data_IF_169488229929
#
_entry.id   IF_169488229929
#
_cell.length_a   1.000
_cell.length_b   1.000
_cell.length_c   1.000
_cell.angle_alpha   90.00
_cell.angle_beta   90.00
_cell.angle_gamma   90.00
#
_symmetry.space_group_name_H-M   'P 1'
#
loop_
_entity.id
_entity.type
_entity.pdbx_description
1 polymer ?
#
# COMPACT_ATOMS: atom_id res chain seq x y z
N UNK A 1 8.61 -17.47 10.65
CA UNK A 1 7.76 -18.78 10.12
C UNK A 1 7.46 -19.02 8.80
N UNK A 2 7.80 -19.43 7.92
CA UNK A 2 7.96 -19.53 6.38
C UNK A 2 6.52 -19.02 5.59
N UNK A 3 6.37 -18.58 5.57
CA UNK A 3 5.24 -17.81 4.93
C UNK A 3 4.97 -17.79 3.52
N UNK A 4 5.77 -18.70 2.67
CA UNK A 4 5.53 -19.60 1.66
C UNK A 4 4.95 -21.04 1.54
N UNK A 5 3.64 -20.73 1.44
CA UNK A 5 2.74 -22.08 2.21
C UNK A 5 2.68 -22.07 0.61
N UNK A 6 2.63 -23.71 -0.03
CA UNK A 6 2.05 -23.81 -1.37
C UNK A 6 1.28 -23.47 -1.58
N UNK A 7 -0.49 -23.99 -0.76
CA UNK A 7 -1.43 -22.87 -1.31
C UNK A 7 -1.81 -21.93 -1.55
N UNK A 8 -0.84 -21.18 -0.55
CA UNK A 8 -0.72 -19.44 -0.75
C UNK A 8 -0.40 -19.09 -1.94
N UNK A 9 0.67 -19.38 -2.40
CA UNK A 9 1.71 -19.73 -3.72
C UNK A 9 0.96 -19.89 -4.69
N UNK A 10 -0.06 -21.27 -4.87
CA UNK A 10 -0.83 -21.59 -5.71
C UNK A 10 -2.32 -20.62 -6.13
N UNK A 11 -2.51 -19.77 -5.26
CA UNK A 11 -3.44 -18.74 -5.23
C UNK A 11 -3.50 -17.29 -5.79
N UNK A 12 -2.11 -17.34 -5.42
CA UNK A 12 -1.50 -15.69 -6.12
C UNK A 12 -0.76 -15.85 -7.49
N UNK A 13 -0.19 -17.22 -7.74
CA UNK A 13 0.37 -17.13 -8.93
C UNK A 13 -0.67 -16.55 -10.08
N UNK A 14 -0.09 -16.19 -11.02
CA UNK A 14 -0.11 -15.68 -12.40
C UNK A 14 0.99 -15.62 -13.25
N UNK A 15 0.55 -15.09 -14.27
CA UNK A 15 2.07 -14.98 -15.50
C UNK A 15 2.64 -14.36 -15.27
N UNK A 16 2.49 -12.84 -14.66
CA UNK A 16 3.45 -11.86 -14.05
C UNK A 16 4.57 -12.38 -12.68
N UNK A 17 3.73 -13.28 -12.11
CA UNK A 17 4.54 -13.49 -11.22
C UNK A 17 5.98 -14.73 -11.86
N UNK A 18 5.36 -15.41 -12.72
CA UNK A 18 5.83 -16.50 -13.46
C UNK A 18 7.07 -16.41 -14.17
N UNK A 19 7.16 -15.37 -14.78
CA UNK A 19 8.27 -14.56 -15.41
C UNK A 19 9.14 -14.17 -14.39
N UNK A 20 9.45 -13.93 -13.23
CA UNK A 20 10.26 -14.46 -12.66
C UNK A 20 10.98 -15.41 -11.96
N UNK A 21 10.76 -16.66 -12.12
CA UNK A 21 11.04 -17.77 -11.42
C UNK A 21 11.14 -18.80 -12.61
N UNK A 22 12.53 -19.36 -13.08
CA UNK A 22 12.53 -20.55 -14.00
C UNK A 22 12.42 -21.37 -13.39
N UNK A 23 12.14 -22.31 -12.23
CA UNK A 23 11.72 -23.44 -11.24
C UNK A 23 10.41 -22.71 -10.96
N UNK A 24 9.48 -21.85 -11.83
CA UNK A 24 8.46 -21.68 -11.63
C UNK A 24 7.74 -21.79 -10.37
N UNK A 25 6.49 -22.59 -9.13
CA UNK A 25 5.84 -22.62 -8.29
C UNK A 25 7.42 -23.18 -7.28
N UNK A 26 8.06 -23.96 -7.74
CA UNK A 26 8.83 -24.80 -6.88
C UNK A 26 10.70 -24.10 -7.06
N UNK A 27 10.63 -23.32 -7.26
CA UNK A 27 11.63 -22.33 -7.64
C UNK A 27 12.19 -22.53 -6.22
N UNK A 28 13.33 -22.33 -6.15
CA UNK A 28 14.35 -23.01 -4.40
C UNK A 28 14.59 -21.17 -4.21
N UNK A 29 14.61 -20.32 -4.81
CA UNK A 29 15.06 -19.18 -4.46
C UNK A 29 12.99 -18.63 -4.62
N UNK A 30 12.12 -19.08 -4.60
CA UNK A 30 11.07 -18.84 -4.11
C UNK A 30 10.02 -18.30 -3.02
N UNK A 31 10.38 -16.78 -2.39
CA UNK A 31 9.93 -16.40 -1.28
C UNK A 31 8.59 -15.77 -1.29
N UNK A 32 7.78 -16.18 -0.24
CA UNK A 32 6.50 -15.50 0.05
C UNK A 32 6.65 -14.57 0.83
N UNK A 33 6.47 -13.30 0.84
CA UNK A 33 5.92 -12.63 2.78
C UNK A 33 4.41 -12.07 2.14
N UNK A 34 3.76 -12.48 4.44
CA UNK A 34 3.03 -11.92 4.63
C UNK A 34 3.17 -10.67 5.23
N UNK A 35 2.20 -9.65 5.10
CA UNK A 35 2.00 -8.63 5.95
C UNK A 35 0.86 -8.54 6.68
N UNK A 36 0.74 -8.82 7.67
CA UNK A 36 -0.34 -8.85 8.57
C UNK A 36 -0.74 -7.58 9.22
N UNK A 37 -0.91 -6.46 8.36
CA UNK A 37 -1.09 -5.02 9.04
C UNK A 37 -2.03 -5.10 10.46
N UNK A 38 -1.87 -4.34 11.02
CA UNK A 38 -2.39 -3.94 12.54
C UNK A 38 -3.49 -2.73 12.14
N UNK A 39 -2.95 -1.31 11.51
CA UNK A 39 -3.29 -0.50 11.89
C UNK A 39 -2.75 0.46 10.30
N UNK A 40 -3.30 1.22 9.65
CA UNK A 40 -3.41 2.54 8.63
C UNK A 40 -3.66 3.69 9.13
N UNK A 41 -2.73 4.49 8.86
CA UNK A 41 -3.11 6.41 8.67
C UNK A 41 -3.24 6.52 6.99
N UNK A 42 -4.42 6.69 6.27
CA UNK A 42 -5.44 7.24 5.47
C UNK A 42 -4.63 8.67 5.00
N UNK A 43 -3.77 9.30 4.37
CA UNK A 43 -4.12 10.85 4.00
C UNK A 43 -4.59 10.85 2.49
N UNK A 44 -5.64 11.87 2.50
CA UNK A 44 -6.56 12.21 1.13
C UNK A 44 -5.12 13.71 0.66
N UNK A 45 -4.79 13.21 -0.74
CA UNK A 45 -4.11 14.43 -1.27
C UNK A 45 -5.10 15.24 -2.06
N UNK A 46 -4.69 16.62 -1.96
CA UNK A 46 -5.21 17.99 -2.51
C UNK A 46 -5.00 18.18 -3.68
N UNK A 47 -5.08 19.12 -4.48
CA UNK A 47 -4.50 19.52 -5.70
C UNK A 47 -3.74 20.82 -5.23
N UNK A 48 -2.45 21.20 -5.56
CA UNK A 48 -1.75 22.29 -5.14
C UNK A 48 -1.98 23.38 -5.61
N UNK A 49 -2.85 23.17 -6.65
CA UNK A 49 -3.33 24.95 -7.41
C UNK A 49 -4.62 25.52 -6.47
N UNK A 50 -5.44 23.85 -5.66
CA UNK A 50 -6.15 24.51 -5.03
C UNK A 50 -5.47 25.13 -3.86
N UNK A 51 -4.57 24.87 -3.24
CA UNK A 51 -3.42 25.07 -1.98
C UNK A 51 -3.13 26.58 -2.14
N UNK A 52 -2.48 26.99 -4.18
CA UNK A 52 -2.30 28.03 -3.92
C UNK A 52 -3.26 29.28 -4.30
N UNK A 53 -4.65 28.94 -4.66
CA UNK A 53 -5.69 29.71 -4.44
C UNK A 53 -5.78 30.61 -2.90
N UNK A 54 -5.81 29.24 -1.99
CA UNK A 54 -6.14 28.96 -0.81
C UNK A 54 -5.20 30.24 -0.21
N UNK A 55 -3.84 30.28 -0.40
CA UNK A 55 -2.25 31.40 0.22
C UNK A 55 -3.01 32.56 -0.40
N UNK A 56 -3.39 32.69 -1.98
CA UNK A 56 -3.88 33.80 -2.34
C UNK A 56 -5.01 34.74 -1.70
N UNK A 57 -5.73 34.19 -1.22
CA UNK A 57 -6.89 34.53 -0.41
C UNK A 57 -6.26 34.80 1.15
N UNK A 58 -5.64 34.35 1.81
CA UNK A 58 -5.07 35.05 2.92
C UNK A 58 -5.43 33.56 4.18
N UNK A 59 -6.02 32.50 3.26
CA UNK A 59 -6.27 31.09 4.45
C UNK A 59 -4.84 30.14 4.47
N UNK A 60 -4.44 29.86 5.94
CA UNK A 60 -3.40 28.50 6.08
C UNK A 60 -3.73 27.12 5.51
N UNK A 61 -3.69 26.79 4.35
CA UNK A 61 -3.73 25.50 4.26
C UNK A 61 -3.44 24.06 4.68
N UNK A 62 -2.36 24.55 5.57
CA UNK A 62 -1.39 23.89 6.75
C UNK A 62 -2.90 23.37 7.85
N UNK A 63 -4.12 24.49 8.17
CA UNK A 63 -4.84 23.58 9.21
C UNK A 63 -5.83 22.63 8.38
N UNK A 64 -6.48 23.10 7.34
CA UNK A 64 -7.31 22.42 6.26
C UNK A 64 -6.89 21.07 6.14
N UNK A 65 -5.37 20.81 6.23
CA UNK A 65 -4.78 19.26 6.41
C UNK A 65 -4.66 18.36 7.14
N UNK A 66 -5.09 19.27 8.74
CA UNK A 66 -4.67 18.19 10.19
C UNK A 66 -6.31 17.39 9.88
N UNK A 67 -7.29 17.74 9.32
CA UNK A 67 -8.53 16.78 9.22
C UNK A 67 -8.91 15.88 7.97
N UNK A 68 -7.70 15.67 7.28
CA UNK A 68 -7.79 14.90 5.78
C UNK A 68 -6.95 13.60 6.41
N UNK A 69 -6.47 13.09 7.37
CA UNK A 69 -5.77 12.51 7.81
C UNK A 69 -7.32 11.39 8.97
N UNK A 70 -6.99 9.98 8.13
CA UNK A 70 -7.65 8.83 8.80
C UNK A 70 -6.92 8.14 9.75
N UNK A 71 -6.80 7.91 10.86
CA UNK A 71 -6.57 6.64 11.73
C UNK A 71 -7.52 5.41 11.90
N UNK A 72 -6.74 4.48 11.32
CA UNK A 72 -7.37 3.25 10.94
C UNK A 72 -7.08 2.28 11.31
N UNK A 73 -8.13 1.25 12.68
CA UNK A 73 -7.54 -0.62 12.87
C UNK A 73 -8.05 -1.29 11.86
N UNK A 74 -6.88 -1.79 11.65
CA UNK A 74 -7.13 -2.87 10.24
C UNK A 74 -7.79 -4.20 10.58
N UNK A 75 -7.51 -4.27 12.09
CA UNK A 75 -8.67 -5.43 13.30
C UNK A 75 -9.44 -5.11 14.08
#
# INVERSE_FOLDING_TARGET
>A
REDTDPAMVDRLWNPYVAAWYEGGKTDPNLALLRLDADHAQIWLNESSLLAGIKVLLGVDPKKDYQDKVADVPLR
#
